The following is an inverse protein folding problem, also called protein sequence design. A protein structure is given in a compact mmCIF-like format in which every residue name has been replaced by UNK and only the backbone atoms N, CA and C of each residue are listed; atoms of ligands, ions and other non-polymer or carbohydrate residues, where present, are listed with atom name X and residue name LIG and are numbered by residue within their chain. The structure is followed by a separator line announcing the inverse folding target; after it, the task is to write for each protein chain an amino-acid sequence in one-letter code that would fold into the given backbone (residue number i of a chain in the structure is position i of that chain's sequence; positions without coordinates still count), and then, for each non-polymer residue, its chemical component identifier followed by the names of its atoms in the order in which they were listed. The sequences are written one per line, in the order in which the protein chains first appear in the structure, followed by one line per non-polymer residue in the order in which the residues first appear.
data_IF_582567094064
#
_entry.id   IF_582567094064
#
_cell.length_a   1.000
_cell.length_b   1.000
_cell.length_c   1.000
_cell.angle_alpha   90.00
_cell.angle_beta   90.00
_cell.angle_gamma   90.00
#
_symmetry.space_group_name_H-M   'P 1'
#
loop_
_entity.id
_entity.type
_entity.pdbx_description
1 polymer ?
#
# COMPACT_ATOMS: atom_id res chain seq x y z
N UNK A 1 -1.00 -9.91 0.15
CA UNK A 1 -1.78 -8.61 -0.30
C UNK A 1 -1.29 -7.66 0.91
N UNK A 2 -1.88 -6.56 0.43
CA UNK A 2 -1.40 -5.30 1.04
C UNK A 2 -2.77 -4.53 1.21
N UNK A 3 -2.98 -3.97 2.53
CA UNK A 3 -3.93 -2.92 3.08
C UNK A 3 -3.51 -1.92 3.34
N UNK A 4 -3.60 -0.20 2.76
CA UNK A 4 -3.12 0.45 3.05
C UNK A 4 -4.08 1.42 3.80
N UNK A 5 -3.67 1.93 4.88
CA UNK A 5 -4.43 3.20 6.16
C UNK A 5 -3.99 4.15 6.11
N UNK A 6 -4.16 5.33 5.14
CA UNK A 6 -4.00 6.55 5.23
C UNK A 6 -4.55 7.47 7.04
N UNK A 7 -4.11 8.65 6.66
CA UNK A 7 -4.24 9.12 8.02
C UNK A 7 -5.25 10.09 8.12
N UNK A 8 -5.87 9.83 7.75
CA UNK A 8 -7.60 11.15 7.95
C UNK A 8 -8.24 10.07 8.29
N UNK A 9 -8.78 10.29 9.26
CA UNK A 9 -9.38 9.48 10.21
C UNK A 9 -10.70 10.45 10.71
N UNK A 10 -10.74 11.65 10.17
CA UNK A 10 -11.90 12.77 10.26
C UNK A 10 -12.05 13.24 11.67
N UNK A 11 -10.94 12.70 12.56
CA UNK A 11 -10.86 13.72 14.38
C UNK A 11 -10.65 14.87 13.81
N UNK A 12 -9.51 14.74 13.14
CA UNK A 12 -8.53 16.44 13.19
C UNK A 12 -8.60 16.56 11.47
N UNK A 13 -9.09 17.73 11.29
CA UNK A 13 -9.09 18.36 9.58
C UNK A 13 -7.34 18.62 9.85
N UNK A 14 -7.00 18.67 8.45
CA UNK A 14 -5.32 18.90 7.96
C UNK A 14 -4.19 18.73 8.99
N UNK A 15 -4.08 17.65 9.28
CA UNK A 15 -2.86 16.52 9.64
C UNK A 15 -1.42 16.67 8.28
N UNK A 16 -2.35 17.30 7.19
CA UNK A 16 -1.24 16.90 5.89
C UNK A 16 -0.56 15.56 5.70
N UNK A 17 -1.82 14.69 6.20
CA UNK A 17 -1.74 13.24 5.76
C UNK A 17 -2.73 12.96 4.89
N UNK A 18 -2.85 11.43 3.80
CA UNK A 18 -3.48 11.42 3.11
C UNK A 18 -4.80 10.79 3.42
N UNK A 19 -5.37 11.02 2.69
CA UNK A 19 -7.19 10.22 2.62
C UNK A 19 -6.97 9.08 3.41
N UNK A 20 -7.82 8.66 4.20
CA UNK A 20 -8.53 7.35 4.61
C UNK A 20 -8.35 6.18 4.56
N UNK A 21 -8.07 5.65 3.00
CA UNK A 21 -8.41 4.60 2.30
C UNK A 21 -7.00 4.61 1.49
N UNK A 22 -5.84 5.60 1.68
CA UNK A 22 -4.89 5.76 0.74
C UNK A 22 -4.69 5.64 -0.49
N UNK A 23 -5.69 6.05 -1.40
CA UNK A 23 -6.02 6.38 -2.50
C UNK A 23 -4.94 7.23 -3.20
N UNK A 24 -4.33 6.46 -4.37
CA UNK A 24 -3.10 7.56 -5.28
C UNK A 24 -1.78 7.07 -4.36
N UNK A 25 -1.51 6.22 -3.22
CA UNK A 25 -0.26 5.69 -2.58
C UNK A 25 0.11 4.89 -3.65
N UNK A 26 1.47 4.77 -3.88
CA UNK A 26 2.38 4.02 -4.85
C UNK A 26 3.00 3.29 -4.14
N UNK A 27 2.54 1.88 -4.34
CA UNK A 27 3.73 0.58 -3.08
C UNK A 27 4.53 0.46 -4.45
N UNK A 28 5.77 -0.18 -3.58
CA UNK A 28 7.23 -0.53 -4.81
C UNK A 28 7.40 -1.67 -3.34
N UNK A 29 7.40 -2.83 -4.75
CA UNK A 29 7.73 -4.38 -3.81
C UNK A 29 8.95 -4.66 -4.19
N UNK A 30 10.07 -5.01 -3.74
CA UNK A 30 11.13 -5.75 -3.97
C UNK A 30 10.86 -7.61 -3.75
N UNK A 31 11.23 -7.92 -4.86
CA UNK A 31 10.63 -9.90 -4.31
C UNK A 31 12.21 -10.53 -5.41
N UNK A 32 12.98 -11.03 -4.89
CA UNK A 32 13.95 -11.30 -5.45
C UNK A 32 14.87 -10.16 -5.94
N UNK A 33 15.65 -10.17 -7.31
CA UNK A 33 15.83 -9.26 -8.20
C UNK A 33 15.27 -8.33 -9.15
N UNK A 34 13.24 -8.65 -8.66
CA UNK A 34 11.98 -8.16 -9.16
C UNK A 34 11.72 -7.02 -8.62
N UNK A 35 11.99 -5.68 -8.77
CA UNK A 35 11.06 -4.35 -8.34
C UNK A 35 9.53 -4.27 -9.02
N UNK A 36 8.45 -4.64 -8.16
CA UNK A 36 7.23 -4.01 -8.63
C UNK A 36 6.79 -3.03 -8.06
N UNK A 37 6.43 -2.39 -9.31
CA UNK A 37 5.25 -1.01 -9.13
C UNK A 37 3.58 -1.13 -9.02
N UNK A 38 3.18 -0.76 -8.00
CA UNK A 38 1.92 -0.44 -7.86
C UNK A 38 1.12 0.75 -7.57
N UNK A 39 0.00 1.19 -7.66
CA UNK A 39 -0.58 2.54 -7.37
C UNK A 39 -1.80 2.25 -6.90
N UNK A 40 -2.33 2.24 -5.66
CA UNK A 40 -3.53 2.07 -5.01
C UNK A 40 -4.85 3.41 -5.86
N UNK A 41 -5.60 2.08 -6.39
CA UNK A 41 -6.60 3.07 -7.87
C UNK A 41 -8.05 2.94 -6.85
N UNK A 42 -8.64 3.81 -7.15
CA UNK A 42 -10.59 3.52 -7.28
C UNK A 42 -11.38 4.03 -8.39
N UNK A 43 -12.22 3.21 -8.64
CA UNK A 43 -12.49 3.80 -9.52
C UNK A 43 -12.64 2.80 -11.42
N UNK A 44 -12.01 1.95 -11.06
CA UNK A 44 -12.21 0.91 -12.45
C UNK A 44 -13.45 1.00 -13.17
N UNK A 45 -14.57 1.65 -12.92
CA UNK A 45 -15.54 1.59 -13.83
C UNK A 45 -16.87 1.64 -12.82
N UNK A 46 -18.14 1.78 -13.97
CA UNK A 46 -18.99 3.01 -13.31
C UNK A 46 -19.76 1.48 -11.86
N UNK A 47 -20.31 1.66 -11.30
CA UNK A 47 -20.56 0.80 -10.19
C UNK A 47 -19.55 -0.32 -9.81
N UNK A 48 -18.59 -0.25 -10.37
CA UNK A 48 -17.32 -0.89 -9.88
C UNK A 48 -17.35 -1.18 -8.05
N UNK A 49 -16.92 -1.95 -7.28
CA UNK A 49 -16.47 -2.29 -6.11
C UNK A 49 -15.16 -2.57 -5.50
N UNK A 50 -13.91 -1.37 -5.41
CA UNK A 50 -12.70 -2.04 -5.81
C UNK A 50 -12.18 -2.62 -4.27
N UNK A 51 -11.48 -3.96 -4.24
CA UNK A 51 -10.88 -4.25 -3.05
C UNK A 51 -10.35 -3.46 -2.15
N UNK A 52 -10.50 -3.22 -0.99
CA UNK A 52 -9.86 -2.41 0.31
C UNK A 52 -8.17 -3.18 0.12
N UNK A 53 -7.94 -4.27 -0.19
CA UNK A 53 -6.51 -4.70 -0.31
C UNK A 53 -5.71 -4.47 -1.82
N UNK A 54 -4.73 -4.47 -2.29
CA UNK A 54 -3.80 -4.81 -3.27
C UNK A 54 -3.57 -6.39 -3.53
N UNK A 55 -3.12 -6.76 -4.66
CA UNK A 55 -2.64 -8.41 -4.48
C UNK A 55 -1.36 -7.74 -5.21
N UNK A 56 -0.65 -8.43 -5.06
CA UNK A 56 0.74 -8.04 -5.42
C UNK A 56 1.48 -9.40 -5.85
N UNK A 57 1.36 -9.79 -7.33
CA UNK A 57 1.58 -11.37 -7.32
C UNK A 57 3.57 -11.25 -7.87
N UNK A 58 4.08 -12.08 -6.86
CA UNK A 58 5.37 -12.34 -7.13
C UNK A 58 6.19 -13.60 -7.50
N UNK A 59 5.47 -13.87 -8.69
CA UNK A 59 5.62 -15.51 -9.04
C UNK A 59 5.88 -16.42 -7.99
N UNK A 60 7.18 -16.96 -8.21
CA UNK A 60 7.77 -18.25 -7.47
C UNK A 60 8.33 -18.42 -6.63
N UNK A 61 8.70 -17.02 -5.91
CA UNK A 61 9.08 -16.16 -4.71
C UNK A 61 8.56 -16.28 -3.51
N UNK A 62 9.02 -17.21 -2.39
CA UNK A 62 8.17 -17.14 -1.05
C UNK A 62 8.17 -16.31 -0.43
N UNK A 63 8.80 -15.17 -0.58
CA UNK A 63 9.20 -13.80 0.18
C UNK A 63 9.25 -12.36 -0.40
N UNK A 64 8.62 -11.94 -0.03
CA UNK A 64 9.19 -10.09 -0.11
C UNK A 64 10.34 -9.67 0.91
N UNK A 65 11.41 -8.94 0.26
CA UNK A 65 12.40 -8.59 1.37
C UNK A 65 12.15 -7.25 1.38
N UNK A 66 11.35 -6.59 0.80
CA UNK A 66 10.75 -5.07 0.92
C UNK A 66 9.64 -4.49 0.40
N UNK A 67 8.83 -3.70 1.21
CA UNK A 67 7.45 -3.13 0.83
C UNK A 67 7.62 -1.48 1.11
N UNK A 68 7.62 -0.83 -0.13
CA UNK A 68 7.68 0.61 0.41
C UNK A 68 6.43 1.40 -0.16
N UNK A 69 5.89 2.02 0.75
CA UNK A 69 4.64 2.71 0.48
C UNK A 69 5.60 4.59 0.14
N UNK A 70 4.76 4.97 -0.86
CA UNK A 70 4.86 6.59 -0.88
C UNK A 70 3.38 6.99 -1.32
N UNK A 71 3.50 7.66 -0.22
CA UNK A 71 1.96 8.57 0.38
C UNK A 71 1.89 9.73 -0.66
N UNK A 72 0.17 9.70 -1.12
CA UNK A 72 -0.11 11.28 -1.65
C UNK A 72 0.38 12.97 -0.74
N UNK A 73 0.46 11.98 0.45
CA UNK A 73 0.87 13.56 1.07
C UNK A 73 2.68 13.74 1.21
N UNK A 74 3.38 12.69 0.20
CA UNK A 74 4.52 12.89 0.21
C UNK A 74 5.48 12.11 1.57
N UNK A 75 4.59 11.69 2.23
CA UNK A 75 5.20 10.51 3.23
C UNK A 75 5.72 9.50 2.58
N UNK A 76 6.79 8.88 3.45
CA UNK A 76 7.25 7.00 2.95
C UNK A 76 7.05 6.37 4.21
N UNK A 77 6.40 4.85 4.27
CA UNK A 77 6.36 4.31 5.19
C UNK A 77 7.29 2.84 4.29
N UNK A 78 8.34 2.09 5.12
CA UNK A 78 8.60 0.83 4.77
C UNK A 78 8.48 -0.34 5.74
N UNK A 79 8.36 -1.68 4.86
CA UNK A 79 7.89 -2.82 6.05
C UNK A 79 9.52 -3.01 6.93
N UNK A 80 9.36 -3.48 8.15
CA UNK A 80 10.42 -3.81 9.04
C UNK A 80 10.89 -4.76 8.86
N UNK A 81 9.99 -5.84 8.17
CA UNK A 81 10.77 -7.13 8.18
C UNK A 81 10.02 -7.88 6.71
N UNK A 82 10.85 -8.81 6.16
CA UNK A 82 10.88 -9.37 5.53
C UNK A 82 8.93 -10.47 5.40
N UNK A 83 8.53 -10.08 4.14
CA UNK A 83 6.88 -10.59 4.50
C UNK A 83 7.12 -12.05 3.91
N UNK A 84 6.00 -12.60 3.92
CA UNK A 84 5.78 -14.21 3.72
C UNK A 84 4.43 -14.29 2.02
N UNK A 85 5.14 -14.79 1.61
CA UNK A 85 3.90 -15.27 0.47
C UNK A 85 2.67 -15.76 1.36
N UNK A 86 1.32 -14.99 0.50
CA UNK A 86 -0.03 -15.66 0.64
C UNK A 86 -0.02 -14.72 2.21
N UNK A 87 0.86 -14.28 2.67
CA UNK A 87 0.28 -12.84 4.27
C UNK A 87 -0.78 -11.46 3.33
N UNK A 88 -1.29 -11.14 4.86
CA UNK A 88 -1.55 -9.54 4.74
C UNK A 88 -1.11 -8.86 5.20
N UNK A 89 -0.32 -7.66 4.48
CA UNK A 89 0.01 -6.78 5.64
C UNK A 89 -1.05 -5.29 5.63
N UNK A 90 -0.35 -4.58 6.85
CA UNK A 90 -1.03 -3.73 7.01
C UNK A 90 -0.20 -2.46 6.73
N UNK A 91 0.09 -1.66 6.10
CA UNK A 91 0.75 -0.75 6.12
C UNK A 91 0.08 0.82 6.22
N UNK A 92 0.11 1.47 7.95
CA UNK A 92 0.15 3.06 7.95
C UNK A 92 0.61 3.44 7.58
N UNK A 93 -0.73 4.90 6.70
CA UNK A 93 0.84 6.69 7.04
C UNK A 93 0.93 7.00 8.22
N UNK A 94 2.18 7.06 8.87
CA UNK A 94 2.87 7.43 10.08
C UNK A 94 3.12 8.88 9.97
N UNK A 95 2.80 9.47 11.35
CA UNK A 95 2.84 10.89 11.03
C UNK A 95 4.61 11.64 11.11
#
# INVERSE_FOLDING_TARGET
KILLVGGADGKVPDQGLSNRDGVGAVVEVMSGDRSIKRVRRLGDGYAAQNSSTMTVGIGSEDTVQSIKVRWPSGKITKSGSPVSAGSVIIMNEVQ
#
